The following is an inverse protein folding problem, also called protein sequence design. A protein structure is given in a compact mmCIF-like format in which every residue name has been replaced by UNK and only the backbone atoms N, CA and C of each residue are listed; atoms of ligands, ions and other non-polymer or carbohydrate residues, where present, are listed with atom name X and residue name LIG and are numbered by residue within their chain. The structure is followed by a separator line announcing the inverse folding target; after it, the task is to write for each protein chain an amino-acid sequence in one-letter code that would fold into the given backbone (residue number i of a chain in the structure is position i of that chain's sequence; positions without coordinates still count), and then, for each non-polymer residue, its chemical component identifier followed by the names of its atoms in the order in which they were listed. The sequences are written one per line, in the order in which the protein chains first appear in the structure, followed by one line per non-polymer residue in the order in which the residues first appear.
data_IF_808408387926
#
_entry.id   IF_808408387926
#
_cell.length_a   1.000
_cell.length_b   1.000
_cell.length_c   1.000
_cell.angle_alpha   90.00
_cell.angle_beta   90.00
_cell.angle_gamma   90.00
#
_symmetry.space_group_name_H-M   'P 1'
#
loop_
_entity.id
_entity.type
_entity.pdbx_description
1 polymer ?
#
# COMPACT_ATOMS: atom_id res chain seq x y z
N UNK A 1 6.81 -12.70 -9.35
CA UNK A 1 6.64 -11.64 -11.04
C UNK A 1 5.82 -12.66 -11.40
N UNK A 2 5.51 -14.00 -11.05
CA UNK A 2 4.00 -14.96 -11.79
C UNK A 2 2.97 -14.29 -11.91
N UNK A 3 2.54 -14.17 -10.14
CA UNK A 3 1.30 -13.65 -10.50
C UNK A 3 1.10 -11.67 -10.57
N UNK A 4 2.12 -11.26 -11.02
CA UNK A 4 1.96 -10.10 -11.38
C UNK A 4 1.40 -9.89 -12.99
N UNK A 5 2.17 -10.86 -13.64
CA UNK A 5 1.25 -11.03 -14.69
C UNK A 5 0.61 -11.59 -15.39
N UNK A 6 -0.09 -12.67 -14.69
CA UNK A 6 -1.28 -12.87 -14.50
C UNK A 6 -2.53 -11.65 -13.98
N UNK A 7 -2.39 -11.52 -12.79
CA UNK A 7 -3.77 -10.43 -12.35
C UNK A 7 -3.84 -9.27 -12.58
N UNK A 8 -2.55 -8.22 -12.71
CA UNK A 8 -2.84 -7.40 -13.15
C UNK A 8 -2.33 -6.34 -12.30
N UNK A 9 -1.26 -5.14 -12.29
CA UNK A 9 -0.94 -4.85 -11.17
C UNK A 9 -2.12 -3.74 -9.96
N UNK A 10 -2.91 -2.96 -10.62
CA UNK A 10 -4.19 -2.76 -10.10
C UNK A 10 -4.95 -4.00 -9.23
N UNK A 11 -5.39 -5.22 -9.56
CA UNK A 11 -5.56 -6.14 -9.01
C UNK A 11 -5.19 -6.95 -7.76
N UNK A 12 -3.38 -6.90 -8.49
CA UNK A 12 -2.51 -6.80 -6.93
C UNK A 12 -2.54 -5.96 -5.73
N UNK A 13 -2.36 -4.40 -5.76
CA UNK A 13 -2.67 -3.65 -5.37
C UNK A 13 -4.05 -3.75 -4.08
N UNK A 14 -5.30 -3.65 -5.06
CA UNK A 14 -6.31 -3.62 -4.23
C UNK A 14 -6.46 -4.87 -3.65
N UNK A 15 -5.88 -6.34 -4.18
CA UNK A 15 -6.52 -7.30 -3.38
C UNK A 15 -5.59 -7.35 -2.14
N UNK A 16 -4.63 -6.76 -2.34
CA UNK A 16 -3.55 -7.01 -1.10
C UNK A 16 -4.23 -5.88 0.08
N UNK A 17 -4.47 -4.55 -0.45
CA UNK A 17 -5.24 -3.83 0.72
C UNK A 17 -6.06 -3.92 1.55
N UNK A 18 -7.20 -5.36 0.27
CA UNK A 18 -8.26 -6.02 1.22
C UNK A 18 -7.95 -7.07 2.21
N UNK A 19 -6.74 -7.38 2.06
CA UNK A 19 -5.51 -9.13 2.62
C UNK A 19 -5.31 -8.03 3.90
N UNK A 20 -4.53 -7.15 3.58
CA UNK A 20 -4.20 -6.14 5.21
C UNK A 20 -5.14 -5.91 5.77
N UNK A 21 -6.50 -5.69 5.35
CA UNK A 21 -7.69 -4.63 6.47
C UNK A 21 -8.06 -5.71 7.01
N UNK A 22 -8.34 -6.96 5.91
CA UNK A 22 -9.13 -8.33 6.94
C UNK A 22 -7.87 -8.58 8.42
N UNK A 23 -6.52 -8.72 7.46
CA UNK A 23 -5.54 -9.55 8.83
C UNK A 23 -5.72 -8.34 10.23
N UNK A 24 -5.52 -6.80 10.17
CA UNK A 24 -5.12 -6.16 11.03
C UNK A 24 -6.41 -6.03 11.94
N UNK A 25 -7.85 -6.22 11.21
CA UNK A 25 -8.99 -6.10 11.91
C UNK A 25 -8.89 -7.08 12.71
N UNK A 26 -8.51 -8.86 12.28
CA UNK A 26 -8.54 -9.78 12.88
C UNK A 26 -7.42 -9.99 14.18
N UNK A 27 -6.32 -9.34 13.76
CA UNK A 27 -5.64 -8.37 14.94
C UNK A 27 -5.90 -7.92 15.91
N UNK A 28 -6.80 -7.20 15.86
CA UNK A 28 -7.21 -5.92 16.68
C UNK A 28 -8.50 -6.70 17.42
N UNK A 29 -8.96 -7.78 16.57
CA UNK A 29 -10.24 -8.62 17.65
C UNK A 29 -9.50 -9.31 18.11
N UNK A 30 -8.73 -10.19 17.89
CA UNK A 30 -8.01 -11.22 18.94
C UNK A 30 -7.43 -10.62 20.38
N UNK A 31 -6.55 -9.32 20.02
CA UNK A 31 -5.89 -8.04 21.49
C UNK A 31 -6.99 -7.95 22.24
N UNK A 32 -8.23 -8.24 22.10
CA UNK A 32 -9.70 -7.85 22.70
C UNK A 32 -10.13 -8.89 23.53
N UNK A 33 -10.15 -10.09 22.46
CA UNK A 33 -11.09 -11.47 23.28
C UNK A 33 -10.27 -12.35 24.23
N UNK A 34 -9.09 -12.59 24.15
CA UNK A 34 -8.14 -13.02 24.82
C UNK A 34 -6.85 -12.74 25.26
N UNK A 35 -6.31 -13.17 26.47
CA UNK A 35 -4.63 -12.92 26.97
C UNK A 35 -4.28 -13.77 26.12
N UNK A 36 -2.71 -12.36 25.87
CA UNK A 36 -2.10 -12.65 24.55
C UNK A 36 -1.61 -14.21 24.55
N UNK A 37 -1.81 -14.58 23.76
CA UNK A 37 -1.46 -15.88 23.63
C UNK A 37 -0.25 -15.70 21.99
N UNK A 38 0.88 -15.58 22.76
CA UNK A 38 1.77 -14.87 21.54
C UNK A 38 2.09 -15.90 20.17
N UNK A 39 1.41 -16.92 20.00
CA UNK A 39 1.94 -17.63 18.84
C UNK A 39 0.71 -17.27 17.66
N UNK A 40 -0.94 -17.00 18.63
CA UNK A 40 -1.78 -17.14 17.60
C UNK A 40 -1.89 -15.21 17.25
N UNK A 41 -0.93 -14.39 17.67
CA UNK A 41 -0.92 -12.83 17.28
C UNK A 41 0.13 -12.96 16.30
N UNK A 42 1.15 -13.80 16.31
CA UNK A 42 2.18 -13.93 15.16
C UNK A 42 1.79 -14.40 14.15
N UNK A 43 0.83 -15.65 14.01
CA UNK A 43 0.67 -15.91 12.40
C UNK A 43 -0.27 -14.78 11.85
N UNK A 44 -1.12 -14.03 12.17
CA UNK A 44 -2.25 -12.85 11.70
C UNK A 44 -1.39 -11.78 11.33
N UNK A 45 -0.14 -11.42 12.30
CA UNK A 45 0.47 -10.38 11.79
C UNK A 45 1.34 -10.58 10.52
N UNK A 46 2.06 -12.00 11.01
CA UNK A 46 2.68 -12.48 9.79
C UNK A 46 1.77 -12.47 8.11
N UNK A 47 0.40 -12.99 8.33
CA UNK A 47 -0.61 -12.91 7.12
C UNK A 47 -0.25 -11.49 6.54
N UNK A 48 -0.61 -10.43 7.31
CA UNK A 48 -0.42 -9.12 6.94
C UNK A 48 0.61 -8.89 6.19
N UNK A 49 1.64 -9.19 6.51
CA UNK A 49 3.04 -8.82 6.30
C UNK A 49 3.10 -9.81 4.58
N UNK A 50 2.80 -10.77 4.88
CA UNK A 50 2.50 -11.34 3.58
C UNK A 50 1.63 -10.69 2.59
N UNK A 51 0.47 -10.14 2.54
CA UNK A 51 -0.84 -9.66 1.90
C UNK A 51 0.38 -7.97 1.18
N UNK A 52 1.15 -7.48 2.28
CA UNK A 52 1.64 -6.42 2.10
C UNK A 52 3.09 -6.89 0.69
N UNK A 53 3.85 -7.78 1.42
CA UNK A 53 4.66 -7.84 0.63
C UNK A 53 4.48 -8.50 -1.19
N UNK A 54 2.80 -8.72 -1.30
CA UNK A 54 2.39 -9.20 -2.61
C UNK A 54 2.29 -8.18 -3.27
N UNK A 55 1.16 -6.93 -2.83
CA UNK A 55 1.17 -5.93 -3.48
C UNK A 55 1.96 -4.58 -3.29
N UNK A 56 1.59 -4.36 -1.96
CA UNK A 56 2.23 -3.00 -1.82
C UNK A 56 3.22 -2.83 -1.44
N UNK A 57 4.41 -3.30 -1.06
CA UNK A 57 5.55 -3.32 -1.22
C UNK A 57 6.04 -3.06 -2.50
N UNK A 58 5.61 -3.79 -3.50
CA UNK A 58 6.35 -4.15 -5.13
C UNK A 58 5.78 -2.79 -6.01
N UNK A 59 4.53 -3.24 -6.51
CA UNK A 59 4.11 -2.32 -6.66
C UNK A 59 4.16 -0.82 -7.00
N UNK A 60 3.65 -0.06 -5.83
CA UNK A 60 3.87 1.30 -5.95
C UNK A 60 5.88 1.56 -5.97
N UNK A 61 6.70 1.23 -6.16
CA UNK A 61 7.80 1.35 -6.42
C UNK A 61 7.63 0.58 -8.26
N UNK A 62 7.09 0.18 -8.81
CA UNK A 62 6.80 -0.10 -9.83
C UNK A 62 6.03 1.02 -10.55
N UNK A 63 5.34 1.53 -9.97
CA UNK A 63 3.94 2.53 -11.00
C UNK A 63 5.05 3.71 -10.95
N UNK A 64 5.94 4.06 -9.77
CA UNK A 64 6.53 5.35 -9.09
C UNK A 64 7.63 5.13 -10.82
N UNK A 65 7.91 3.86 -11.09
CA UNK A 65 9.13 3.57 -11.74
C UNK A 65 8.55 3.76 -13.23
N UNK A 66 7.28 3.77 -13.46
CA UNK A 66 6.47 3.87 -15.01
C UNK A 66 6.58 5.61 -14.80
N UNK A 67 5.56 6.07 -14.36
CA UNK A 67 5.14 7.21 -13.94
C UNK A 67 6.36 8.84 -14.02
N UNK A 68 7.56 8.26 -13.30
CA UNK A 68 8.63 9.43 -13.63
C UNK A 68 9.83 9.19 -14.50
N UNK A 69 10.83 10.55 -14.74
CA UNK A 69 11.36 10.28 -16.04
C UNK A 69 12.48 9.64 -15.25
N UNK A 70 13.50 8.66 -15.98
CA UNK A 70 14.79 7.90 -15.47
C UNK A 70 15.67 8.42 -14.67
N UNK A 71 15.73 10.01 -15.02
CA UNK A 71 16.70 11.10 -14.45
C UNK A 71 16.25 11.06 -12.75
N UNK A 72 14.77 11.66 -12.18
CA UNK A 72 15.02 11.64 -10.76
C UNK A 72 14.02 10.85 -10.27
N UNK A 73 13.86 9.68 -11.15
CA UNK A 73 13.28 8.38 -10.21
C UNK A 73 13.88 7.41 -8.96
N UNK A 74 15.16 7.98 -9.21
CA UNK A 74 16.12 7.09 -8.12
C UNK A 74 15.87 8.54 -6.53
N UNK A 75 16.34 9.23 -6.68
CA UNK A 75 15.87 10.38 -6.37
C UNK A 75 14.49 10.88 -5.27
N UNK A 76 14.01 11.13 -5.90
CA UNK A 76 12.32 11.10 -5.49
C UNK A 76 12.00 9.67 -4.74
N UNK A 77 12.17 8.88 -5.51
CA UNK A 77 11.86 7.36 -4.39
C UNK A 77 12.42 6.99 -3.23
N UNK A 78 14.18 7.71 -2.99
CA UNK A 78 14.39 7.50 -2.02
C UNK A 78 14.25 8.88 -0.91
N UNK A 79 13.95 9.85 -1.29
CA UNK A 79 13.65 10.84 -0.26
C UNK A 79 12.35 10.65 0.13
N UNK A 80 10.85 10.32 -1.11
CA UNK A 80 9.83 10.03 -0.22
C UNK A 80 9.96 9.41 0.45
N UNK A 81 10.91 7.58 0.18
CA UNK A 81 10.83 6.65 1.34
C UNK A 81 11.24 7.24 2.41
N UNK A 82 12.35 7.55 2.52
CA UNK A 82 13.18 8.19 3.25
C UNK A 82 11.95 8.95 4.77
N UNK A 83 11.73 9.64 4.14
CA UNK A 83 10.80 11.06 4.76
C UNK A 83 9.79 10.01 5.44
N UNK A 84 9.03 9.14 4.81
CA UNK A 84 7.94 7.90 5.28
C UNK A 84 8.15 7.16 6.25
N UNK A 85 9.10 6.56 5.71
CA UNK A 85 10.06 5.91 7.07
C UNK A 85 10.44 6.20 8.14
N UNK A 86 10.94 7.19 8.52
CA UNK A 86 11.88 8.08 9.78
C UNK A 86 10.78 8.55 10.72
N UNK A 87 9.33 9.42 9.64
CA UNK A 87 8.33 9.91 10.19
C UNK A 87 7.44 8.71 11.08
N UNK A 88 6.96 7.85 10.35
CA UNK A 88 6.24 5.97 10.77
C UNK A 88 7.23 5.52 11.69
N UNK A 89 7.96 5.71 11.45
CA UNK A 89 9.34 4.57 12.93
C UNK A 89 9.31 5.78 14.24
N UNK A 90 9.57 7.08 14.02
CA UNK A 90 9.54 7.81 15.44
C UNK A 90 8.17 8.12 15.69
N UNK A 91 7.04 7.71 15.27
CA UNK A 91 5.64 8.11 15.44
C UNK A 91 5.06 7.01 16.32
N UNK A 92 5.52 5.67 15.41
CA UNK A 92 4.62 4.26 15.88
C UNK A 92 4.73 3.94 16.74
N UNK A 93 5.95 3.79 17.71
CA UNK A 93 5.97 3.25 18.70
C UNK A 93 5.27 4.34 20.26
N UNK A 94 5.38 6.11 20.08
CA UNK A 94 4.56 7.30 20.48
C UNK A 94 3.51 6.81 20.71
N UNK A 95 2.89 6.50 19.43
CA UNK A 95 1.35 6.61 19.10
C UNK A 95 1.24 5.07 19.84
N UNK A 96 1.54 4.05 19.71
CA UNK A 96 1.07 2.72 20.01
C UNK A 96 1.51 3.01 22.30
N UNK A 97 1.96 4.00 22.27
CA UNK A 97 2.00 3.79 24.39
C UNK A 97 0.79 4.74 24.21
N UNK A 98 0.81 5.94 23.61
CA UNK A 98 -0.08 6.69 24.10
C UNK A 98 -1.83 6.48 23.95
N UNK A 99 -1.62 6.03 22.71
CA UNK A 99 -3.01 5.48 21.99
C UNK A 99 -3.42 4.12 22.46
N UNK A 100 -2.42 2.96 22.34
CA UNK A 100 -3.22 2.04 22.52
C UNK A 100 -2.82 1.30 21.61
N UNK A 101 -3.10 -0.07 21.60
CA UNK A 101 -2.62 -1.10 19.84
C UNK A 101 -4.18 -0.80 19.49
N UNK A 102 -4.98 -0.93 20.36
CA UNK A 102 -6.36 -0.59 19.61
C UNK A 102 -6.91 0.53 18.44
N UNK A 103 -6.25 1.29 19.29
CA UNK A 103 -6.88 2.59 18.54
C UNK A 103 -5.41 2.93 17.08
N UNK A 104 -4.70 2.23 17.54
CA UNK A 104 -3.42 2.52 16.27
C UNK A 104 -3.80 1.59 15.50
N UNK A 105 -4.14 0.32 15.43
CA UNK A 105 -4.25 -0.93 14.50
C UNK A 105 -5.53 -0.39 13.77
N UNK A 106 -6.58 0.44 14.39
CA UNK A 106 -8.17 0.55 13.56
C UNK A 106 -7.44 1.81 12.74
N UNK A 107 -6.71 2.59 12.95
CA UNK A 107 -5.92 4.22 11.68
C UNK A 107 -5.45 3.03 11.55
N UNK A 108 -4.59 2.39 11.23
CA UNK A 108 -4.18 1.65 10.17
C UNK A 108 -5.22 0.71 9.40
N UNK A 109 -6.13 0.20 9.73
CA UNK A 109 -7.43 -0.16 8.98
C UNK A 109 -8.02 0.86 8.07
N UNK A 110 -8.25 1.93 8.62
CA UNK A 110 -8.18 3.34 8.15
C UNK A 110 -7.76 4.00 6.93
N UNK A 111 -6.38 3.85 7.15
CA UNK A 111 -5.74 3.89 6.56
C UNK A 111 -5.57 2.93 4.70
N UNK A 112 -5.49 1.89 5.08
CA UNK A 112 -5.77 0.57 3.99
C UNK A 112 -6.69 1.02 3.71
N UNK A 113 -8.00 0.85 4.21
CA UNK A 113 -9.23 1.70 2.99
C UNK A 113 -9.48 2.59 1.84
N UNK A 114 -8.35 4.22 2.87
CA UNK A 114 -8.48 5.26 2.25
C UNK A 114 -7.30 5.18 1.15
N UNK A 115 -6.78 4.02 1.01
CA UNK A 115 -5.35 3.71 -0.01
C UNK A 115 -6.02 2.69 -1.14
N UNK A 116 -6.98 1.69 -0.56
CA UNK A 116 -8.15 1.20 -1.32
C UNK A 116 -8.78 1.97 -2.33
N UNK A 117 -8.92 2.90 -2.12
CA UNK A 117 -10.16 3.98 -2.73
C UNK A 117 -9.63 4.56 -3.70
N UNK A 118 -8.46 5.05 -3.25
CA UNK A 118 -7.62 5.98 -3.65
C UNK A 118 -6.80 5.02 -4.74
N UNK A 119 -6.18 3.82 -4.57
CA UNK A 119 -6.09 2.76 -5.87
C UNK A 119 -6.80 2.81 -6.99
N UNK A 120 -7.86 2.28 -6.40
CA UNK A 120 -9.49 2.01 -7.10
C UNK A 120 -10.10 3.22 -8.66
N UNK A 121 -10.06 4.22 -7.65
CA UNK A 121 -10.18 5.63 -8.82
C UNK A 121 -8.67 6.28 -9.42
N UNK A 122 -7.54 6.43 -9.03
CA UNK A 122 -6.94 7.23 -9.06
C UNK A 122 -5.43 6.26 -10.30
N UNK A 123 -5.69 4.51 -9.61
CA UNK A 123 -4.28 4.11 -10.71
C UNK A 123 -5.08 3.32 -11.51
N UNK A 124 -4.65 4.01 -12.59
CA UNK A 124 -5.02 3.40 -13.95
C UNK A 124 -4.27 2.11 -13.91
N UNK A 125 -4.90 0.61 -15.24
CA UNK A 125 -4.36 -0.02 -15.26
C UNK A 125 -3.21 -0.38 -15.93
N UNK A 126 -2.04 -0.35 -15.88
CA UNK A 126 -0.89 -0.30 -16.52
C UNK A 126 -0.44 -1.84 -17.39
N UNK A 127 -1.10 -2.64 -17.01
CA UNK A 127 -1.02 -4.08 -17.81
C UNK A 127 -1.25 -4.05 -19.46
N UNK A 128 -0.18 -4.17 -20.33
CA UNK A 128 -0.40 -4.30 -21.45
C UNK A 128 -0.41 -2.78 -22.57
N UNK A 129 -0.50 -1.90 -21.50
CA UNK A 129 -0.68 -0.27 -22.32
C UNK A 129 0.89 -0.06 -22.07
N UNK A 130 1.06 0.57 -23.64
CA UNK A 130 2.75 1.49 -23.79
C UNK A 130 2.46 3.23 -22.85
N UNK A 131 3.78 3.17 -22.58
CA UNK A 131 4.02 4.60 -21.74
C UNK A 131 3.01 5.35 -22.19
N UNK A 132 3.01 5.54 -23.71
CA UNK A 132 2.48 6.79 -24.37
C UNK A 132 0.56 6.73 -24.61
N UNK A 133 0.15 5.72 -24.02
CA UNK A 133 -1.10 5.18 -23.44
C UNK A 133 -1.42 5.67 -22.25
N UNK A 134 -0.22 5.28 -21.19
CA UNK A 134 -0.74 5.87 -19.46
C UNK A 134 -0.64 7.37 -20.01
N UNK A 135 0.43 7.98 -20.90
CA UNK A 135 0.31 9.32 -20.82
C UNK A 135 -0.33 10.06 -21.08
N UNK A 136 -1.38 9.83 -22.07
CA UNK A 136 -2.74 9.87 -22.89
C UNK A 136 -3.70 10.52 -21.90
N UNK A 137 -3.84 8.98 -20.47
CA UNK A 137 -4.46 8.86 -20.07
C UNK A 137 -4.39 9.60 -18.41
N UNK A 138 -3.25 10.17 -18.42
CA UNK A 138 -2.97 11.27 -17.42
C UNK A 138 -3.23 12.39 -18.11
N UNK A 139 -2.95 12.94 -18.86
CA UNK A 139 -3.35 14.30 -19.40
C UNK A 139 -5.02 14.61 -19.40
N UNK A 140 -5.34 15.24 -18.87
CA UNK A 140 -6.92 15.83 -19.37
C UNK A 140 -6.56 16.57 -20.30
N UNK A 141 -8.07 15.95 -20.85
CA UNK A 141 -8.30 16.39 -21.91
C UNK A 141 -8.24 17.60 -23.04
N UNK A 142 -7.50 18.68 -21.94
CA UNK A 142 -7.49 20.35 -22.60
C UNK A 142 -6.06 20.39 -23.43
N UNK A 143 -5.21 19.26 -23.94
CA UNK A 143 -4.34 19.77 -24.89
C UNK A 143 -4.60 19.02 -26.48
N UNK A 144 -5.32 18.82 -26.97
CA UNK A 144 -6.12 17.75 -28.20
C UNK A 144 -6.10 19.04 -29.07
N UNK A 145 -6.04 20.42 -28.73
CA UNK A 145 -6.43 21.69 -29.84
C UNK A 145 -5.38 22.39 -29.01
N UNK A 146 -3.96 22.36 -29.71
CA UNK A 146 -2.87 23.04 -30.14
C UNK A 146 -1.95 22.57 -31.15
#
# INVERSE_FOLDING_TARGET
MILMDKLGRKGLLLGSFMGMSSMINRVTEWAMSMGMQAVAGSSLVSGSVLSFAMGVGPVPGLLLSEIFPSRIRAKAMAICMAVINFFVGLLFLRMLEKLGPLILYTAFVSFCLVGFLFVRKNVVETKGKTLQEIEMALLPSAELIY
#
